data_IF_960507068594
#
_entry.id   IF_960507068594
#
_cell.length_a   1.000
_cell.length_b   1.000
_cell.length_c   1.000
_cell.angle_alpha   90.00
_cell.angle_beta   90.00
_cell.angle_gamma   90.00
#
_symmetry.space_group_name_H-M   'P 1'
#
loop_
_entity.id
_entity.type
_entity.pdbx_description
1 polymer ?
#
# COMPACT_ATOMS: atom_id res chain seq x y z
N UNK A 1 -16.44 -13.11 14.86
CA UNK A 1 -15.61 -12.86 15.53
C UNK A 1 -14.00 -12.01 14.93
N UNK A 2 -13.73 -11.03 15.13
CA UNK A 2 -12.25 -10.92 14.50
C UNK A 2 -11.40 -11.35 15.86
N UNK A 3 -10.31 -11.93 15.33
CA UNK A 3 -9.58 -13.17 16.23
C UNK A 3 -8.05 -11.69 16.51
N UNK A 4 -7.61 -11.71 17.72
CA UNK A 4 -6.97 -10.39 18.37
C UNK A 4 -5.07 -11.14 17.92
N UNK A 5 -5.46 -12.30 17.69
CA UNK A 5 -3.63 -12.65 17.41
C UNK A 5 -3.32 -11.97 15.35
N UNK A 6 -4.33 -11.64 15.14
CA UNK A 6 -3.91 -11.23 13.80
C UNK A 6 -3.76 -9.63 13.49
N UNK A 7 -4.26 -9.24 14.47
CA UNK A 7 -4.18 -7.57 14.84
C UNK A 7 -2.28 -6.87 14.29
N UNK A 8 -1.74 -7.57 15.03
CA UNK A 8 -0.09 -7.26 14.95
C UNK A 8 0.58 -7.52 13.84
N UNK A 9 0.72 -8.81 12.97
CA UNK A 9 0.97 -8.66 11.78
C UNK A 9 0.44 -8.21 10.63
N UNK A 10 -0.95 -7.44 10.71
CA UNK A 10 -1.39 -6.61 10.05
C UNK A 10 -0.92 -5.15 10.68
N UNK A 11 -0.80 -4.70 11.54
CA UNK A 11 -0.32 -3.63 11.62
C UNK A 11 1.30 -3.36 11.23
N UNK A 12 2.24 -4.23 11.29
CA UNK A 12 3.82 -4.19 10.72
C UNK A 12 3.43 -4.11 9.35
N UNK A 13 2.93 -5.29 9.08
CA UNK A 13 1.94 -5.20 6.98
C UNK A 13 1.85 -3.43 6.62
N UNK A 14 0.78 -2.94 7.70
CA UNK A 14 0.28 -1.61 7.31
C UNK A 14 1.14 -0.39 7.44
N UNK A 15 1.79 -1.05 8.19
CA UNK A 15 3.09 0.42 8.21
C UNK A 15 4.14 0.47 7.21
N UNK A 16 4.25 -0.99 6.96
CA UNK A 16 5.68 -1.34 5.85
C UNK A 16 5.09 -0.30 4.60
N UNK A 17 3.54 -0.78 4.38
CA UNK A 17 3.01 -0.65 3.08
C UNK A 17 2.87 1.09 2.92
N UNK A 18 2.50 1.64 4.24
CA UNK A 18 2.12 3.11 4.43
C UNK A 18 3.81 3.79 4.21
N UNK A 19 5.05 3.30 4.36
CA UNK A 19 6.74 3.73 4.62
C UNK A 19 6.91 3.48 2.94
N UNK A 20 6.55 2.62 2.09
CA UNK A 20 6.91 2.29 0.97
C UNK A 20 6.51 3.45 -0.14
N UNK A 21 5.16 3.55 0.10
CA UNK A 21 4.36 4.58 -0.65
C UNK A 21 4.60 5.75 -0.17
N UNK A 22 5.26 6.25 1.40
CA UNK A 22 5.62 7.75 1.33
C UNK A 22 7.41 7.95 0.66
N UNK A 23 7.74 6.57 0.84
CA UNK A 23 9.13 6.92 0.37
C UNK A 23 8.98 7.01 -0.85
N UNK A 24 8.79 5.94 -2.20
CA UNK A 24 8.17 6.28 -3.27
C UNK A 24 6.93 6.42 -3.77
N UNK A 25 6.47 7.56 -3.86
CA UNK A 25 4.70 7.80 -4.75
C UNK A 25 4.68 7.11 -5.72
N UNK A 26 5.70 6.73 -6.79
CA UNK A 26 5.54 6.18 -7.95
C UNK A 26 5.18 4.21 -7.62
N UNK A 27 5.77 3.74 -6.72
CA UNK A 27 5.72 2.36 -6.15
C UNK A 27 4.17 1.87 -6.66
N UNK A 28 3.93 0.83 -6.95
CA UNK A 28 2.63 0.45 -7.96
C UNK A 28 2.00 -0.23 -6.49
N UNK A 29 0.81 -0.89 -6.56
CA UNK A 29 0.16 -1.50 -5.52
C UNK A 29 0.63 -3.10 -5.81
N UNK A 30 0.62 -3.65 -6.81
CA UNK A 30 1.24 -5.29 -7.23
C UNK A 30 3.14 -5.08 -6.38
N UNK A 31 3.82 -3.79 -6.66
CA UNK A 31 4.98 -4.34 -6.39
C UNK A 31 5.17 -4.38 -4.63
N UNK A 32 4.25 -3.80 -4.46
CA UNK A 32 3.72 -3.60 -2.70
C UNK A 32 3.54 -5.25 -2.02
N UNK A 33 2.36 -5.10 -2.71
CA UNK A 33 1.66 -6.89 -2.77
C UNK A 33 2.84 -7.81 -2.95
N UNK A 34 3.92 -8.00 -3.73
CA UNK A 34 4.97 -8.78 -3.64
C UNK A 34 5.99 -8.42 -2.92
N UNK A 35 6.37 -7.39 -1.95
CA UNK A 35 7.39 -6.91 -1.25
C UNK A 35 6.72 -7.54 0.27
N UNK A 36 5.54 -7.15 0.58
CA UNK A 36 4.70 -7.95 1.65
C UNK A 36 4.70 -9.31 1.80
N UNK A 37 4.42 -9.84 0.25
CA UNK A 37 4.02 -11.54 0.62
C UNK A 37 5.96 -12.11 0.86
N UNK A 38 6.96 -11.50 -0.13
CA UNK A 38 8.56 -11.73 0.19
C UNK A 38 8.81 -12.03 1.65
N UNK A 39 8.33 -10.92 2.47
CA UNK A 39 8.68 -10.42 3.39
C UNK A 39 8.00 -11.71 5.31
N UNK A 40 6.60 -11.41 4.79
CA UNK A 40 5.83 -11.96 5.59
C UNK A 40 4.80 -13.43 5.61
N UNK A 41 5.18 -13.96 4.21
CA UNK A 41 5.47 -15.57 3.41
C UNK A 41 3.59 -15.01 3.59
N UNK A 42 2.67 -13.81 3.25
CA UNK A 42 1.55 -13.91 3.53
C UNK A 42 1.35 -13.13 2.25
N UNK A 43 0.42 -13.54 1.06
CA UNK A 43 -0.13 -13.39 -0.34
C UNK A 43 -1.36 -12.28 0.08
N UNK A 44 -1.02 -11.33 -0.31
CA UNK A 44 -1.85 -9.85 -0.18
C UNK A 44 -2.07 -9.34 -1.63
N UNK A 45 -3.22 -9.70 -1.86
CA UNK A 45 -4.05 -8.82 -3.17
C UNK A 45 -3.53 -7.46 -3.80
N UNK A 46 -3.36 -7.07 -4.41
CA UNK A 46 -2.90 -5.37 -4.76
C UNK A 46 -4.18 -4.45 -4.80
N UNK A 47 -5.11 -5.33 -4.68
CA UNK A 47 -7.01 -4.26 -3.97
C UNK A 47 -6.57 -4.20 -2.97
N UNK A 48 -6.22 -5.20 -1.93
CA UNK A 48 -6.40 -4.84 -0.46
C UNK A 48 -5.30 -4.09 -0.58
N UNK A 49 -3.84 -4.13 -0.87
CA UNK A 49 -3.46 -2.97 -0.62
C UNK A 49 -3.27 -1.68 -0.99
N UNK A 50 -4.31 -0.88 -2.26
CA UNK A 50 -4.96 -0.07 -2.79
C UNK A 50 -5.88 0.62 -2.14
N UNK A 51 -6.44 -0.62 -1.11
CA UNK A 51 -7.45 -0.04 0.12
C UNK A 51 -6.86 0.26 1.13
N UNK A 52 -6.00 -0.08 1.38
CA UNK A 52 -5.20 0.37 3.02
C UNK A 52 -4.43 1.02 2.52
N UNK A 53 -4.07 1.63 1.58
CA UNK A 53 -3.20 3.08 0.89
C UNK A 53 -4.63 4.23 0.92
N UNK A 54 -5.51 3.89 0.20
CA UNK A 54 -6.66 5.20 0.61
C UNK A 54 -7.07 5.09 1.71
N UNK A 55 -7.55 4.20 2.64
CA UNK A 55 -7.57 4.24 4.11
C UNK A 55 -6.48 5.54 4.38
N UNK A 56 -5.12 5.10 4.37
CA UNK A 56 -4.05 6.17 4.97
C UNK A 56 -4.29 7.48 4.50
N UNK A 57 -4.67 7.53 3.20
CA UNK A 57 -4.87 9.22 2.95
C UNK A 57 -4.16 8.87 1.75
N UNK A 58 -3.35 8.03 1.12
CA UNK A 58 -2.47 7.58 0.31
C UNK A 58 -3.09 7.54 -1.39
N UNK A 59 -3.13 8.34 -1.70
CA UNK A 59 -3.41 8.30 -3.47
C UNK A 59 -2.22 8.41 -4.17
N UNK A 60 -2.67 7.51 -5.55
CA UNK A 60 -1.39 8.38 -6.86
C UNK A 60 -1.95 10.10 -6.77
N UNK A 61 -0.80 10.16 -7.38
CA UNK A 61 -1.57 11.71 -7.70
C UNK A 61 -1.37 11.42 -9.52
N UNK A 62 -2.84 12.12 -9.62
CA UNK A 62 -3.50 11.90 -10.97
C UNK A 62 -2.53 13.42 -11.08
N UNK A 63 -2.04 13.30 -12.34
CA UNK A 63 -1.94 14.54 -13.53
C UNK A 63 -3.13 15.15 -13.66
N UNK A 64 -3.41 16.58 -13.33
CA UNK A 64 -3.91 17.22 -13.65
C UNK A 64 -4.66 17.15 -15.27
N UNK A 65 -5.41 16.88 -15.55
CA UNK A 65 -5.54 17.00 -17.60
C UNK A 65 -5.47 18.60 -17.70
N UNK A 66 -4.43 19.03 -18.45
CA UNK A 66 -4.61 19.97 -19.17
C UNK A 66 -3.80 21.37 -18.87
N UNK A 67 -2.49 21.42 -18.28
CA UNK A 67 -1.55 22.22 -18.01
C UNK A 67 -0.09 21.96 -19.26
N UNK A 68 -0.17 22.50 -20.15
CA UNK A 68 1.11 22.50 -20.42
C UNK A 68 2.38 22.74 -20.14
N UNK A 69 3.32 21.59 -19.28
CA UNK A 69 4.61 22.50 -19.11
C UNK A 69 5.40 22.58 -19.53
N UNK A 70 5.20 24.57 -19.54
CA UNK A 70 6.11 25.06 -20.33
C UNK A 70 7.77 25.33 -19.57
#
# INVERSE_FOLDING_TARGET
MWSIASTSVHRRENRQIVRMAVTDRSVRSRTVAQHIESVTHHSVSARTIRRRLQQSGLSARRPLLGLPLT
#
